data_IF_576868257591
#
_entry.id   IF_576868257591
#
_cell.length_a   1.000
_cell.length_b   1.000
_cell.length_c   1.000
_cell.angle_alpha   90.00
_cell.angle_beta   90.00
_cell.angle_gamma   90.00
#
_symmetry.space_group_name_H-M   'P 1'
#
loop_
_entity.id
_entity.type
_entity.pdbx_description
1 polymer ?
#
# COMPACT_ATOMS: atom_id res chain seq x y z
N UNK A 1 -53.29 -85.33 -51.04
CA UNK A 1 -52.74 -83.49 -51.13
C UNK A 1 -54.33 -83.44 -50.13
N UNK A 2 -54.01 -82.09 -49.34
CA UNK A 2 -54.94 -81.17 -48.63
C UNK A 2 -56.07 -81.98 -48.36
N UNK A 3 -56.40 -81.97 -46.78
CA UNK A 3 -56.70 -80.64 -45.86
C UNK A 3 -58.22 -80.29 -46.59
N UNK A 4 -59.30 -80.14 -45.99
CA UNK A 4 -59.13 -79.81 -44.03
C UNK A 4 -60.75 -80.26 -43.81
N UNK A 5 -61.05 -80.29 -42.46
CA UNK A 5 -62.46 -80.49 -41.96
C UNK A 5 -62.76 -79.81 -41.36
N UNK A 6 -64.20 -79.35 -40.40
CA UNK A 6 -64.79 -77.97 -40.36
C UNK A 6 -64.61 -77.58 -38.57
N UNK A 7 -65.28 -76.72 -38.20
CA UNK A 7 -66.08 -76.27 -36.92
C UNK A 7 -65.42 -75.32 -36.29
N UNK A 8 -65.85 -73.90 -36.33
CA UNK A 8 -67.15 -73.71 -35.93
C UNK A 8 -66.96 -72.89 -34.68
N UNK A 9 -66.97 -71.95 -33.75
CA UNK A 9 -66.05 -70.89 -32.99
C UNK A 9 -67.00 -71.51 -31.78
N UNK A 10 -66.30 -71.09 -30.20
CA UNK A 10 -67.27 -71.53 -29.27
C UNK A 10 -66.27 -70.37 -28.71
N UNK A 11 -66.83 -69.50 -27.76
CA UNK A 11 -65.86 -68.34 -26.82
C UNK A 11 -65.57 -69.06 -25.73
N UNK A 12 -64.65 -69.27 -24.64
CA UNK A 12 -64.57 -69.68 -23.78
C UNK A 12 -63.55 -68.07 -22.90
N UNK A 13 -64.39 -67.66 -22.00
CA UNK A 13 -64.29 -66.53 -21.12
C UNK A 13 -63.41 -66.99 -19.82
N UNK A 14 -61.68 -67.47 -19.89
CA UNK A 14 -61.30 -67.80 -18.93
C UNK A 14 -60.34 -66.54 -18.08
N UNK A 15 -60.62 -66.41 -16.56
CA UNK A 15 -60.76 -65.65 -15.56
C UNK A 15 -59.46 -66.49 -14.77
N UNK A 16 -58.39 -66.29 -15.35
CA UNK A 16 -56.99 -66.28 -14.59
C UNK A 16 -56.51 -65.46 -13.52
N UNK A 17 -57.12 -66.39 -12.34
CA UNK A 17 -56.22 -65.32 -10.84
C UNK A 17 -54.58 -65.26 -10.95
N UNK A 18 -54.24 -63.94 -11.04
CA UNK A 18 -52.87 -63.50 -10.67
C UNK A 18 -52.33 -64.08 -9.09
N UNK A 19 -51.57 -65.29 -9.57
CA UNK A 19 -51.03 -65.65 -8.50
C UNK A 19 -49.47 -64.75 -8.38
N UNK A 20 -49.31 -63.98 -7.15
CA UNK A 20 -48.18 -63.32 -6.75
C UNK A 20 -46.93 -63.81 -6.81
N UNK A 21 -46.29 -63.66 -7.61
CA UNK A 21 -44.64 -64.21 -7.65
C UNK A 21 -44.31 -63.91 -6.60
N UNK A 22 -43.68 -64.84 -5.56
CA UNK A 22 -42.55 -64.40 -4.73
C UNK A 22 -41.10 -64.17 -5.02
N UNK A 23 -40.69 -63.73 -5.10
CA UNK A 23 -39.05 -62.83 -5.85
C UNK A 23 -38.12 -63.02 -4.47
N UNK A 24 -37.92 -63.64 -3.58
CA UNK A 24 -36.89 -63.68 -3.34
C UNK A 24 -35.10 -63.33 -3.15
N UNK A 25 -35.09 -62.66 -4.42
CA UNK A 25 -33.79 -62.63 -4.75
C UNK A 25 -33.67 -61.10 -5.61
N UNK A 26 -33.05 -59.93 -5.09
CA UNK A 26 -32.63 -58.90 -5.10
C UNK A 26 -31.75 -58.59 -6.69
N UNK A 27 -30.67 -59.26 -6.92
CA UNK A 27 -29.95 -59.25 -7.87
C UNK A 27 -30.22 -59.75 -9.37
N UNK A 28 -31.67 -60.29 -9.39
CA UNK A 28 -32.32 -61.26 -10.37
C UNK A 28 -32.87 -59.95 -11.46
N UNK A 29 -33.00 -58.89 -11.33
CA UNK A 29 -34.29 -57.35 -12.22
C UNK A 29 -33.05 -56.21 -12.11
N UNK A 30 -32.11 -56.58 -13.22
CA UNK A 30 -31.44 -55.48 -14.20
C UNK A 30 -32.40 -54.55 -14.90
N UNK A 31 -32.78 -53.40 -14.73
CA UNK A 31 -33.06 -52.38 -15.13
C UNK A 31 -34.24 -52.40 -16.45
N UNK A 32 -35.05 -53.48 -16.81
CA UNK A 32 -36.23 -53.65 -17.14
C UNK A 32 -37.50 -54.05 -16.78
N UNK A 33 -37.45 -53.80 -15.22
CA UNK A 33 -38.53 -53.94 -15.02
C UNK A 33 -39.07 -52.77 -14.26
N UNK A 34 -38.73 -51.73 -13.93
CA UNK A 34 -38.96 -50.03 -13.99
C UNK A 34 -40.00 -49.44 -15.03
N UNK A 35 -39.48 -49.99 -16.35
CA UNK A 35 -40.09 -49.41 -17.53
C UNK A 35 -41.43 -50.07 -17.61
N UNK A 36 -41.41 -51.18 -17.80
CA UNK A 36 -42.33 -52.62 -18.05
C UNK A 36 -43.90 -51.85 -16.60
N UNK A 37 -43.46 -50.98 -15.58
CA UNK A 37 -44.01 -50.77 -14.65
C UNK A 37 -45.26 -49.23 -14.83
N UNK A 38 -44.32 -48.38 -15.84
CA UNK A 38 -44.56 -47.00 -15.65
C UNK A 38 -45.47 -46.82 -17.41
N UNK A 39 -45.62 -47.85 -18.17
CA UNK A 39 -46.23 -47.95 -19.08
C UNK A 39 -48.08 -48.49 -18.44
N UNK A 40 -48.13 -49.05 -17.49
CA UNK A 40 -49.40 -49.56 -16.65
C UNK A 40 -49.88 -48.08 -16.17
N UNK A 41 -49.46 -46.99 -15.47
CA UNK A 41 -49.37 -46.40 -14.35
C UNK A 41 -50.08 -44.50 -15.15
N UNK A 42 -49.23 -44.71 -16.24
CA UNK A 42 -50.01 -43.43 -17.12
C UNK A 42 -51.39 -43.98 -17.87
N UNK A 43 -51.74 -44.60 -17.81
CA UNK A 43 -53.56 -44.83 -18.52
C UNK A 43 -54.52 -44.41 -17.59
N UNK A 44 -54.31 -44.14 -16.23
CA UNK A 44 -55.24 -44.12 -15.32
C UNK A 44 -55.26 -42.75 -14.99
N UNK A 45 -54.59 -41.71 -15.38
CA UNK A 45 -54.93 -40.82 -15.49
C UNK A 45 -54.61 -39.38 -13.81
N UNK A 46 -53.35 -40.42 -13.56
CA UNK A 46 -53.04 -39.88 -12.04
C UNK A 46 -51.43 -38.90 -12.78
N UNK A 47 -51.67 -37.79 -12.85
CA UNK A 47 -50.39 -36.99 -13.66
C UNK A 47 -49.09 -36.56 -12.30
N UNK A 48 -49.31 -36.47 -10.95
CA UNK A 48 -48.22 -36.43 -10.20
C UNK A 48 -47.28 -37.52 -9.77
N UNK A 49 -47.13 -38.46 -10.39
CA UNK A 49 -46.09 -39.41 -10.52
C UNK A 49 -44.79 -39.46 -11.55
N UNK A 50 -45.24 -38.59 -13.05
CA UNK A 50 -44.40 -38.68 -13.98
C UNK A 50 -43.20 -37.79 -14.43
N UNK A 51 -43.32 -37.04 -12.56
CA UNK A 51 -42.28 -36.11 -12.69
C UNK A 51 -40.94 -36.37 -12.22
N UNK A 52 -39.81 -36.79 -13.62
CA UNK A 52 -38.65 -37.58 -13.33
C UNK A 52 -38.14 -37.09 -12.51
N UNK A 53 -37.67 -37.61 -10.80
CA UNK A 53 -36.88 -37.15 -9.65
C UNK A 53 -36.00 -36.64 -10.23
N UNK A 54 -36.46 -35.28 -9.93
CA UNK A 54 -35.00 -34.02 -9.94
C UNK A 54 -34.09 -34.15 -9.15
N UNK A 55 -33.02 -34.96 -10.04
CA UNK A 55 -31.40 -34.98 -9.69
C UNK A 55 -31.34 -33.86 -8.47
N UNK A 56 -30.69 -34.41 -7.64
CA UNK A 56 -30.31 -33.64 -6.76
C UNK A 56 -28.81 -32.91 -7.75
N UNK A 57 -29.35 -31.19 -7.72
CA UNK A 57 -28.52 -30.08 -8.09
C UNK A 57 -27.24 -30.33 -7.30
N UNK A 58 -26.18 -31.02 -7.93
CA UNK A 58 -24.91 -31.45 -7.23
C UNK A 58 -24.17 -29.81 -7.56
N UNK A 59 -24.58 -28.94 -5.82
CA UNK A 59 -23.64 -27.88 -6.27
C UNK A 59 -22.70 -28.05 -6.15
N UNK A 60 -21.74 -27.83 -7.32
CA UNK A 60 -20.02 -27.93 -7.88
C UNK A 60 -19.65 -27.46 -6.39
N UNK A 61 -18.80 -27.72 -5.44
CA UNK A 61 -17.87 -27.07 -4.51
C UNK A 61 -17.12 -26.23 -5.41
N UNK A 62 -17.40 -24.96 -5.01
CA UNK A 62 -16.69 -23.99 -5.61
C UNK A 62 -14.82 -23.70 -5.15
N UNK A 63 -13.98 -24.62 -5.78
CA UNK A 63 -12.73 -24.81 -5.29
C UNK A 63 -12.05 -23.14 -5.24
N UNK A 64 -11.97 -23.10 -4.41
CA UNK A 64 -10.76 -21.56 -3.55
C UNK A 64 -9.90 -22.35 -3.78
N UNK A 65 -8.60 -21.00 -4.11
CA UNK A 65 -6.80 -21.67 -4.57
C UNK A 65 -7.52 -21.03 -2.77
N UNK A 66 -5.81 -22.26 -2.21
CA UNK A 66 -5.03 -22.00 -1.10
C UNK A 66 -4.70 -20.27 -1.00
N UNK A 67 -4.86 -20.66 0.45
CA UNK A 67 -4.63 -18.81 1.01
C UNK A 67 -3.24 -18.56 1.21
N UNK A 68 -2.50 -17.30 1.00
CA UNK A 68 -1.08 -16.68 0.48
C UNK A 68 -0.92 -16.84 2.12
N UNK A 69 0.29 -16.94 2.51
CA UNK A 69 1.53 -16.67 3.46
C UNK A 69 1.65 -15.19 3.40
N UNK A 70 1.67 -14.24 4.57
CA UNK A 70 1.84 -13.02 4.93
C UNK A 70 3.19 -12.80 3.96
N UNK A 71 2.76 -11.65 3.01
CA UNK A 71 3.84 -10.81 2.48
C UNK A 71 4.97 -10.89 3.24
N UNK A 72 6.61 -10.59 2.47
CA UNK A 72 7.54 -10.36 3.18
C UNK A 72 7.87 -8.85 2.05
N UNK A 73 7.66 -8.15 3.28
CA UNK A 73 8.35 -6.18 2.95
C UNK A 73 9.08 -5.56 2.93
N UNK A 74 9.85 -5.26 1.92
CA UNK A 74 11.31 -4.19 1.97
C UNK A 74 10.72 -3.01 1.93
N UNK A 75 10.96 -1.68 2.85
CA UNK A 75 10.65 -0.54 2.53
C UNK A 75 11.86 0.14 1.33
N UNK A 76 11.54 0.60 0.57
CA UNK A 76 12.27 2.06 0.28
C UNK A 76 11.78 3.34 -0.51
N UNK A 77 12.44 3.84 -0.99
CA UNK A 77 12.30 5.68 -1.44
C UNK A 77 11.35 5.33 -1.93
N UNK A 78 9.95 6.18 -1.64
CA UNK A 78 8.81 6.69 -2.17
C UNK A 78 8.02 4.82 -2.90
N UNK A 79 8.46 3.70 -2.16
CA UNK A 79 8.05 2.31 -2.32
C UNK A 79 8.29 0.94 -1.37
N UNK A 80 7.43 0.05 -1.87
CA UNK A 80 7.78 -0.98 -1.14
C UNK A 80 7.87 -2.08 -1.97
N UNK A 81 8.50 -3.05 -1.68
CA UNK A 81 8.65 -4.31 -2.03
C UNK A 81 8.24 -5.74 -1.66
N UNK A 82 7.43 -6.04 -2.36
CA UNK A 82 6.86 -7.37 -1.57
C UNK A 82 7.45 -8.65 -2.09
N UNK A 83 7.17 -10.02 -1.33
CA UNK A 83 7.51 -11.08 -1.86
C UNK A 83 6.75 -12.43 -1.14
N UNK A 84 6.29 -13.31 -1.72
CA UNK A 84 5.23 -14.11 -1.24
C UNK A 84 5.72 -15.53 -1.64
N UNK A 85 5.54 -16.33 -1.29
CA UNK A 85 5.65 -17.90 -1.43
C UNK A 85 4.49 -18.35 -2.64
N UNK A 86 4.41 -19.04 -3.39
CA UNK A 86 3.80 -19.27 -4.96
C UNK A 86 2.61 -20.45 -4.07
N UNK A 87 1.20 -19.86 -4.30
CA UNK A 87 0.31 -21.19 -4.38
C UNK A 87 0.42 -21.76 -5.32
N UNK A 88 -0.14 -23.09 -5.23
CA UNK A 88 -0.61 -23.79 -6.25
C UNK A 88 -1.77 -23.57 -6.85
N UNK A 89 -1.52 -23.90 -8.11
CA UNK A 89 -3.30 -23.65 -8.84
C UNK A 89 -3.70 -21.76 -8.98
N UNK A 90 -2.61 -21.35 -8.48
CA UNK A 90 -2.68 -19.81 -8.97
C UNK A 90 -1.65 -19.19 -10.36
N UNK A 91 -2.36 -18.44 -11.38
CA UNK A 91 -1.79 -17.58 -11.97
C UNK A 91 -1.59 -16.43 -11.93
N UNK A 92 -2.14 -15.86 -10.85
CA UNK A 92 -1.96 -14.04 -10.63
C UNK A 92 -2.09 -14.62 -8.80
N UNK A 93 -1.92 -12.94 -8.66
CA UNK A 93 -2.32 -12.28 -7.57
C UNK A 93 -2.85 -10.70 -7.56
N UNK A 94 -3.83 -10.84 -6.73
CA UNK A 94 -4.34 -9.51 -6.23
C UNK A 94 -3.38 -9.27 -5.21
N UNK A 95 -2.90 -7.69 -5.23
CA UNK A 95 -2.55 -7.49 -3.75
C UNK A 95 -3.52 -6.19 -3.41
N UNK A 96 -4.07 -6.32 -2.34
CA UNK A 96 -4.62 -5.47 -1.75
C UNK A 96 -4.10 -4.69 -0.52
N UNK A 97 -4.28 -3.06 -0.33
CA UNK A 97 -3.52 -2.68 0.64
C UNK A 97 -4.63 -1.24 0.53
N UNK A 98 -3.87 -0.79 1.98
CA UNK A 98 -4.42 0.71 2.41
C UNK A 98 -3.33 1.37 3.10
N UNK A 99 -3.37 2.71 3.78
CA UNK A 99 -2.90 3.70 4.98
C UNK A 99 -3.19 3.33 6.34
N UNK A 100 -4.08 2.02 6.80
CA UNK A 100 -4.25 1.85 8.25
C UNK A 100 -4.73 0.54 8.56
N UNK A 101 -4.53 -0.04 9.56
CA UNK A 101 -4.56 -1.48 10.04
C UNK A 101 -5.61 -2.31 9.20
N UNK A 102 -5.95 -3.53 9.19
CA UNK A 102 -7.40 -4.35 8.49
C UNK A 102 -7.81 -4.23 7.60
N UNK A 103 -6.72 -4.37 6.62
CA UNK A 103 -7.00 -4.31 4.95
C UNK A 103 -7.61 -5.48 4.98
N UNK A 104 -9.12 -5.53 3.89
CA UNK A 104 -9.62 -6.45 3.52
C UNK A 104 -9.94 -6.41 1.91
N UNK A 105 -10.67 -7.44 1.29
CA UNK A 105 -11.15 -7.47 -0.32
C UNK A 105 -11.94 -6.36 -0.41
N UNK A 106 -13.06 -5.63 0.57
CA UNK A 106 -13.83 -4.66 0.21
C UNK A 106 -13.40 -3.45 0.96
N UNK A 107 -12.54 -2.98 1.95
CA UNK A 107 -11.87 -1.76 2.01
C UNK A 107 -10.23 -1.04 1.33
N UNK A 108 -9.91 -1.89 0.72
CA UNK A 108 -8.56 -1.58 0.40
C UNK A 108 -8.51 -1.59 -1.06
N UNK A 109 -7.41 -0.84 -1.60
CA UNK A 109 -7.42 -0.75 -3.10
C UNK A 109 -6.55 -1.90 -3.76
N UNK A 110 -7.15 -2.32 -4.66
CA UNK A 110 -6.67 -3.41 -5.20
C UNK A 110 -5.49 -3.35 -6.78
N UNK A 111 -4.85 -3.41 -6.24
CA UNK A 111 -4.06 -4.11 -7.62
C UNK A 111 -3.45 -5.76 -8.22
N UNK A 112 -4.33 -5.64 -9.48
CA UNK A 112 -4.70 -6.95 -9.90
C UNK A 112 -3.58 -7.73 -10.77
N UNK A 113 -3.82 -8.71 -10.91
CA UNK A 113 -2.53 -9.52 -11.83
C UNK A 113 -1.21 -9.46 -11.78
N UNK A 114 -1.03 -8.91 -10.35
CA UNK A 114 0.72 -9.10 -9.57
C UNK A 114 1.48 -10.15 -9.55
N UNK A 115 2.96 -10.19 -9.71
CA UNK A 115 3.54 -11.59 -9.28
C UNK A 115 4.64 -10.68 -8.59
N UNK A 116 5.01 -12.29 -7.55
CA UNK A 116 6.11 -12.17 -6.52
C UNK A 116 7.16 -12.13 -7.51
N UNK A 117 8.34 -10.86 -7.09
CA UNK A 117 8.01 -10.13 -6.15
C UNK A 117 7.68 -9.03 -6.98
N UNK A 118 6.88 -7.94 -6.37
CA UNK A 118 6.10 -6.97 -6.42
C UNK A 118 6.67 -5.83 -6.00
N UNK A 119 7.08 -4.45 -6.71
CA UNK A 119 7.44 -3.33 -6.35
C UNK A 119 5.98 -2.40 -6.64
N UNK A 120 5.89 -1.69 -5.29
CA UNK A 120 4.22 -0.67 -5.14
C UNK A 120 4.72 0.81 -5.19
N UNK A 121 5.12 1.29 -6.10
CA UNK A 121 5.93 2.27 -6.23
C UNK A 121 4.74 3.72 -6.03
N UNK A 122 5.40 5.01 -6.19
CA UNK A 122 4.60 6.27 -6.03
C UNK A 122 3.93 6.32 -4.66
N UNK A 123 4.87 5.45 -3.22
CA UNK A 123 4.17 5.58 -2.19
C UNK A 123 4.82 6.58 -1.51
N UNK A 124 3.75 7.27 -0.74
CA UNK A 124 4.43 8.68 0.56
C UNK A 124 5.38 8.03 1.56
N UNK A 125 6.63 8.65 1.83
CA UNK A 125 7.14 7.86 2.36
C UNK A 125 6.78 8.40 4.09
N UNK A 126 7.12 8.26 5.02
CA UNK A 126 6.59 7.76 6.54
C UNK A 126 4.90 7.76 7.12
N UNK A 127 4.40 6.90 5.65
CA UNK A 127 3.18 6.95 5.54
C UNK A 127 3.06 5.56 5.43
N UNK A 128 2.77 4.44 6.96
CA UNK A 128 2.33 3.46 6.81
C UNK A 128 1.66 2.47 6.05
N UNK A 129 2.24 1.66 5.27
CA UNK A 129 1.13 0.90 4.04
C UNK A 129 0.65 -0.81 4.72
N UNK A 130 -0.14 -1.05 4.64
CA UNK A 130 -0.56 -2.67 5.00
C UNK A 130 -1.18 -3.50 3.46
N UNK A 131 -0.71 -4.38 3.51
CA UNK A 131 -1.11 -5.13 2.46
C UNK A 131 -1.59 -6.48 3.01
N UNK A 132 -2.17 -7.17 1.97
CA UNK A 132 -2.68 -8.63 2.11
C UNK A 132 -2.58 -9.29 0.35
N UNK A 133 -2.07 -10.07 0.24
CA UNK A 133 -2.37 -10.56 -0.86
C UNK A 133 -3.51 -11.89 -1.01
N UNK A 134 -3.99 -12.03 -2.35
CA UNK A 134 -5.23 -12.90 -2.73
C UNK A 134 -4.37 -13.63 -3.88
N UNK A 135 -4.19 -15.33 -3.80
CA UNK A 135 -3.90 -15.96 -4.94
C UNK A 135 -5.39 -16.08 -6.12
N UNK A 136 -4.95 -15.69 -7.22
CA UNK A 136 -5.79 -15.94 -8.12
C UNK A 136 -5.40 -16.61 -9.53
N UNK A 137 -6.61 -17.45 -10.33
CA UNK A 137 -6.90 -17.97 -11.42
C UNK A 137 -7.88 -17.99 -12.03
N UNK A 138 -7.73 -18.34 -13.34
CA UNK A 138 -9.45 -17.73 -13.90
C UNK A 138 -10.76 -17.77 -13.59
N UNK A 139 -10.39 -18.86 -12.81
CA UNK A 139 -11.70 -19.64 -12.39
C UNK A 139 -12.39 -19.27 -10.66
N UNK A 140 -10.72 -19.24 -9.87
CA UNK A 140 -10.82 -19.09 -9.08
C UNK A 140 -10.16 -17.89 -7.98
N UNK A 141 -10.62 -17.30 -7.02
CA UNK A 141 -9.82 -16.99 -5.69
C UNK A 141 -9.79 -17.71 -4.46
N UNK A 142 -8.67 -17.28 -4.01
CA UNK A 142 -8.07 -17.68 -2.22
C UNK A 142 -9.00 -16.05 -1.44
N UNK A 143 -9.09 -16.75 0.00
CA UNK A 143 -8.78 -15.75 0.67
C UNK A 143 -7.35 -15.18 0.89
N UNK A 144 -7.83 -14.05 1.98
CA UNK A 144 -6.72 -12.84 1.88
C UNK A 144 -5.43 -13.13 2.86
N UNK A 145 -4.35 -13.20 2.25
CA UNK A 145 -3.59 -13.48 3.23
C UNK A 145 -3.39 -13.05 5.22
N UNK A 146 -2.59 -13.39 5.72
CA UNK A 146 -2.44 -12.60 6.77
C UNK A 146 -2.14 -10.86 7.10
N UNK A 147 -2.38 -10.27 7.36
CA UNK A 147 -1.80 -8.57 6.65
C UNK A 147 -0.39 -8.65 7.27
N UNK A 148 0.73 -8.11 6.13
CA UNK A 148 1.83 -7.28 6.74
C UNK A 148 1.70 -5.86 6.50
N UNK A 149 2.82 -5.00 6.87
CA UNK A 149 2.88 -3.41 6.84
C UNK A 149 3.73 -3.06 6.51
N UNK A 150 4.78 -2.01 5.63
CA UNK A 150 5.57 -1.43 5.90
C UNK A 150 5.61 -0.28 5.77
N UNK A 151 6.50 0.72 5.73
CA UNK A 151 6.75 2.24 5.86
C UNK A 151 7.87 2.58 4.98
N UNK A 152 7.33 3.14 3.70
CA UNK A 152 8.56 3.98 2.49
C UNK A 152 9.91 4.67 3.38
N UNK A 153 10.17 4.96 3.57
CA UNK A 153 11.20 6.23 3.87
C UNK A 153 12.77 5.90 2.93
N UNK A 154 13.35 7.81 2.65
CA UNK A 154 14.55 7.49 2.29
C UNK A 154 16.21 7.15 2.50
N UNK A 155 16.70 6.55 2.11
CA UNK A 155 18.07 6.05 2.76
C UNK A 155 18.79 5.52 1.45
N UNK A 156 20.13 6.54 1.15
CA UNK A 156 20.40 7.78 1.62
C UNK A 156 19.00 8.71 1.46
N UNK A 157 18.44 9.74 1.80
CA UNK A 157 17.79 11.25 1.66
C UNK A 157 18.75 12.26 1.14
N UNK A 158 17.75 13.00 0.26
CA UNK A 158 18.31 13.97 -0.76
C UNK A 158 18.13 15.19 -0.26
N UNK A 159 19.30 16.26 -0.29
CA UNK A 159 18.99 18.01 -0.09
C UNK A 159 19.88 18.32 -1.42
N UNK A 160 18.55 19.43 -1.85
CA UNK A 160 19.04 20.28 -2.73
C UNK A 160 18.65 21.79 -1.98
N UNK A 161 19.54 22.66 -3.38
CA UNK A 161 19.18 24.03 -2.98
C UNK A 161 18.11 24.59 -3.82
N UNK A 162 17.14 25.79 -3.71
CA UNK A 162 16.55 25.96 -4.53
C UNK A 162 16.91 26.60 -5.82
N UNK A 163 16.86 26.82 -6.84
CA UNK A 163 16.96 27.70 -7.79
C UNK A 163 16.78 29.40 -7.99
N UNK A 164 15.01 29.52 -7.25
CA UNK A 164 14.84 30.51 -6.47
C UNK A 164 15.00 31.15 -5.36
N UNK A 165 15.65 32.60 -5.30
CA UNK A 165 15.42 32.88 -4.29
C UNK A 165 14.16 33.64 -3.36
N UNK A 166 13.88 33.79 -2.23
CA UNK A 166 12.89 34.38 -1.70
C UNK A 166 13.03 35.19 -0.55
N UNK A 167 12.61 36.13 -0.16
CA UNK A 167 12.78 36.95 1.20
C UNK A 167 12.01 36.68 1.91
N UNK A 168 11.92 36.84 3.52
CA UNK A 168 11.28 36.23 4.82
C UNK A 168 10.06 35.93 5.05
N UNK A 169 9.25 36.20 4.01
CA UNK A 169 7.84 36.30 3.76
C UNK A 169 7.54 35.04 2.99
N UNK A 170 7.77 34.05 2.89
CA UNK A 170 7.62 33.08 2.56
C UNK A 170 6.44 31.87 2.27
N UNK A 171 5.04 32.70 3.04
CA UNK A 171 4.25 31.91 3.56
C UNK A 171 4.29 31.23 4.66
N UNK A 172 4.91 31.03 5.78
CA UNK A 172 4.95 30.52 6.88
C UNK A 172 5.92 29.28 6.20
N UNK A 173 6.06 28.01 7.27
CA UNK A 173 6.56 26.85 7.11
C UNK A 173 6.07 26.01 5.69
N UNK A 174 4.84 25.97 5.60
CA UNK A 174 3.77 25.67 4.61
C UNK A 174 4.38 25.78 3.32
N UNK A 175 4.57 27.58 3.07
CA UNK A 175 4.64 28.26 2.24
C UNK A 175 5.66 27.87 1.57
N UNK A 176 6.66 27.32 2.48
CA UNK A 176 8.10 27.70 2.51
C UNK A 176 8.85 25.49 1.91
N UNK A 177 8.01 25.00 2.10
CA UNK A 177 7.82 23.56 1.56
C UNK A 177 7.10 23.53 0.06
N UNK A 178 5.83 24.29 -0.03
CA UNK A 178 4.97 24.54 -1.05
C UNK A 178 6.38 25.01 -2.42
N UNK A 179 7.19 26.06 -1.72
CA UNK A 179 7.96 26.34 -2.66
C UNK A 179 9.49 25.04 -2.99
N UNK A 180 9.66 24.50 -1.80
CA UNK A 180 10.38 23.44 -2.39
C UNK A 180 10.49 22.34 -3.09
N UNK A 181 8.84 22.29 -3.61
CA UNK A 181 8.41 21.33 -4.10
C UNK A 181 7.99 21.95 -5.94
N UNK A 182 7.66 23.01 -5.46
CA UNK A 182 7.30 23.86 -7.02
C UNK A 182 8.69 24.14 -7.72
N UNK A 183 10.16 24.50 -6.51
CA UNK A 183 11.38 24.69 -7.79
C UNK A 183 12.04 23.67 -8.44
N UNK A 184 12.45 24.15 -9.79
CA UNK A 184 12.98 23.43 -10.98
C UNK A 184 14.22 22.67 -10.54
N UNK A 185 15.01 22.71 -9.02
CA UNK A 185 15.83 22.20 -8.91
C UNK A 185 15.83 20.39 -7.78
N UNK A 186 14.30 20.72 -8.32
CA UNK A 186 13.95 19.28 -7.20
C UNK A 186 14.07 18.09 -8.08
N UNK A 187 14.70 17.07 -7.47
CA UNK A 187 14.77 15.79 -8.42
C UNK A 187 13.71 15.43 -9.05
N UNK A 188 13.51 14.57 -10.28
CA UNK A 188 12.57 14.43 -10.94
C UNK A 188 12.16 12.48 -10.70
N UNK A 189 12.92 11.78 -10.05
CA UNK A 189 13.20 10.79 -9.36
C UNK A 189 13.33 10.69 -8.14
N UNK A 190 12.79 10.02 -7.10
CA UNK A 190 11.30 9.40 -7.76
C UNK A 190 10.35 10.76 -7.52
N UNK A 191 9.65 10.65 -8.49
CA UNK A 191 8.60 11.63 -8.87
C UNK A 191 7.59 11.87 -7.83
N UNK A 192 7.22 11.05 -6.76
CA UNK A 192 6.62 10.85 -5.36
C UNK A 192 7.31 11.58 -3.95
N UNK A 193 8.58 11.83 -4.55
CA UNK A 193 9.51 12.62 -3.21
C UNK A 193 8.60 13.83 -3.50
N UNK A 194 8.52 14.09 -2.06
CA UNK A 194 8.34 15.25 -0.79
C UNK A 194 9.42 16.00 -0.51
N UNK A 195 9.55 17.33 -0.16
CA UNK A 195 10.44 17.77 0.54
C UNK A 195 10.04 18.90 1.23
N UNK A 196 10.81 19.48 2.29
CA UNK A 196 10.43 20.10 2.79
C UNK A 196 11.48 21.26 3.29
N UNK A 197 10.92 22.39 3.52
CA UNK A 197 12.07 23.74 3.65
C UNK A 197 12.60 22.94 4.81
N UNK A 198 14.65 23.34 5.09
CA UNK A 198 15.36 23.34 6.32
C UNK A 198 14.90 24.68 7.05
N UNK A 199 13.99 24.94 7.37
CA UNK A 199 13.78 25.78 8.10
C UNK A 199 12.73 25.79 9.36
N UNK A 200 13.42 26.39 10.30
CA UNK A 200 12.48 26.24 12.17
C UNK A 200 11.83 27.34 11.90
N UNK A 201 10.73 27.46 13.25
CA UNK A 201 9.99 28.45 13.85
C UNK A 201 9.49 27.83 14.99
N UNK A 202 9.31 28.83 15.97
CA UNK A 202 8.95 28.76 17.62
C UNK A 202 7.70 28.13 17.82
N UNK A 203 6.93 27.51 16.65
CA UNK A 203 5.61 27.39 16.84
C UNK A 203 4.69 25.86 15.72
N UNK A 204 5.83 26.28 14.48
CA UNK A 204 5.11 24.91 13.22
C UNK A 204 5.82 23.58 13.66
N UNK A 205 7.52 24.34 13.17
CA UNK A 205 8.81 23.65 13.13
C UNK A 205 9.83 23.95 14.16
N UNK A 206 10.08 22.53 14.28
CA UNK A 206 10.92 22.54 16.14
C UNK A 206 11.94 21.86 15.61
N UNK A 207 12.84 21.91 15.68
CA UNK A 207 14.56 21.15 16.02
C UNK A 207 14.49 20.39 17.25
N UNK A 208 14.92 21.18 18.47
CA UNK A 208 14.73 20.82 19.46
C UNK A 208 14.69 22.33 20.17
N UNK A 209 13.97 21.72 21.51
CA UNK A 209 13.29 22.85 22.87
C UNK A 209 14.54 23.10 24.03
N UNK A 210 15.30 21.89 24.32
CA UNK A 210 16.47 21.95 24.75
C UNK A 210 17.53 21.92 24.16
N UNK A 211 19.14 21.99 24.72
CA UNK A 211 19.99 21.87 23.86
C UNK A 211 20.35 20.73 22.94
N UNK A 212 20.56 20.85 22.44
CA UNK A 212 20.44 19.45 21.33
C UNK A 212 20.00 18.04 21.56
N UNK A 213 18.62 19.06 21.92
CA UNK A 213 17.58 17.78 22.23
C UNK A 213 18.13 16.71 23.26
N UNK A 214 18.42 17.11 24.35
CA UNK A 214 19.14 16.69 25.64
C UNK A 214 17.92 15.67 26.21
N UNK A 215 16.12 16.03 26.10
CA UNK A 215 15.44 14.94 26.82
C UNK A 215 14.93 14.07 25.20
N UNK A 216 15.89 14.19 24.14
CA UNK A 216 14.91 13.40 23.29
C UNK A 216 14.05 13.26 22.50
N UNK A 217 13.86 12.58 20.99
CA UNK A 217 13.49 12.89 20.03
C UNK A 217 11.80 13.14 19.71
N UNK A 218 11.24 13.46 21.36
CA UNK A 218 9.94 13.89 21.52
C UNK A 218 9.85 15.47 21.37
N UNK A 219 11.28 15.76 21.66
CA UNK A 219 10.98 17.44 21.69
C UNK A 219 11.00 17.85 20.05
N UNK A 220 10.83 17.28 18.99
CA UNK A 220 10.93 17.49 17.57
C UNK A 220 9.66 17.80 17.49
N UNK A 221 8.97 18.52 16.57
CA UNK A 221 7.81 19.55 15.77
C UNK A 221 8.28 19.42 14.64
N UNK A 222 7.36 18.57 13.80
CA UNK A 222 7.11 18.21 12.34
C UNK A 222 8.63 18.56 11.49
N UNK A 223 9.75 17.75 12.19
CA UNK A 223 10.75 17.63 12.32
C UNK A 223 11.28 17.09 10.69
N UNK A 224 12.19 17.75 9.79
CA UNK A 224 12.83 17.19 8.70
C UNK A 224 13.95 16.51 8.49
N UNK A 225 14.61 16.40 9.74
CA UNK A 225 15.86 15.45 9.43
C UNK A 225 15.89 14.32 10.46
N UNK A 226 15.54 13.15 9.34
CA UNK A 226 15.19 11.47 10.65
C UNK A 226 16.13 11.20 11.32
N UNK A 227 16.33 10.38 12.17
CA UNK A 227 17.51 9.45 12.95
C UNK A 227 17.85 8.54 11.92
N UNK A 228 19.69 8.60 12.51
CA UNK A 228 20.45 7.52 11.66
C UNK A 228 20.27 7.65 10.31
N UNK A 229 20.24 8.77 10.13
CA UNK A 229 19.92 8.46 8.05
C UNK A 229 20.95 9.66 7.14
N UNK A 230 21.19 9.13 6.36
CA UNK A 230 22.40 9.59 5.21
C UNK A 230 22.07 10.78 4.47
N UNK A 231 22.09 11.96 4.62
CA UNK A 231 21.93 12.97 3.68
C UNK A 231 23.13 13.35 2.46
N UNK A 232 22.45 13.12 1.48
CA UNK A 232 23.58 13.39 0.07
C UNK A 232 23.21 14.60 -0.73
N UNK A 233 23.35 15.70 -1.40
CA UNK A 233 23.31 16.62 -2.19
C UNK A 233 22.70 15.99 -4.02
N UNK A 234 21.30 16.37 -3.99
CA UNK A 234 20.69 15.89 -5.35
C UNK A 234 21.89 16.39 -6.23
N UNK A 235 22.74 16.94 -6.75
CA UNK A 235 23.25 17.43 -7.51
C UNK A 235 24.15 16.45 -8.59
N UNK A 236 25.34 15.87 -7.30
CA UNK A 236 26.21 14.94 -7.67
C UNK A 236 26.03 13.55 -6.49
N UNK A 237 25.09 13.56 -5.64
CA UNK A 237 25.27 12.55 -4.49
C UNK A 237 26.44 12.23 -3.63
N UNK A 238 26.90 13.66 -3.92
CA UNK A 238 28.00 13.27 -2.07
C UNK A 238 27.29 13.70 -0.90
N UNK A 239 27.86 12.55 -0.29
CA UNK A 239 27.76 12.68 1.35
C UNK A 239 27.41 14.05 2.13
N UNK A 240 26.43 14.77 2.18
CA UNK A 240 26.39 16.06 3.11
C UNK A 240 26.44 15.72 4.25
N UNK A 241 26.00 14.63 5.16
CA UNK A 241 26.54 14.74 6.62
C UNK A 241 25.34 13.13 6.94
N UNK A 242 25.61 12.28 7.84
CA UNK A 242 24.54 11.75 8.65
C UNK A 242 24.85 12.04 10.22
N UNK A 243 22.82 12.11 10.77
CA UNK A 243 22.09 12.59 11.28
C UNK A 243 22.78 11.14 12.51
N UNK A 244 22.78 11.80 13.70
CA UNK A 244 22.46 10.94 14.82
C UNK A 244 21.19 10.46 15.68
N UNK A 245 21.35 9.46 16.11
CA UNK A 245 20.07 8.44 17.03
C UNK A 245 18.75 9.80 16.97
N UNK A 246 19.13 11.34 17.59
CA UNK A 246 18.05 12.31 17.59
C UNK A 246 17.77 12.85 16.19
N UNK A 247 18.21 12.44 14.93
CA UNK A 247 17.99 13.39 13.61
C UNK A 247 18.26 14.53 13.74
N UNK A 248 19.81 15.13 14.63
CA UNK A 248 20.35 16.05 14.28
C UNK A 248 21.91 16.13 14.14
N UNK A 249 22.77 16.38 13.76
CA UNK A 249 23.91 16.49 13.22
C UNK A 249 25.02 16.97 14.49
N UNK A 250 25.88 16.48 15.04
CA UNK A 250 26.59 16.78 16.29
C UNK A 250 27.21 17.53 16.57
N UNK A 251 28.15 17.76 15.34
CA UNK A 251 28.85 18.78 15.11
C UNK A 251 29.61 19.17 13.87
N UNK A 252 28.96 20.64 13.41
CA UNK A 252 28.79 21.08 12.02
C UNK A 252 28.96 19.93 10.76
N UNK A 253 29.06 20.18 9.91
CA UNK A 253 29.49 19.44 8.69
C UNK A 253 31.09 18.74 8.53
N UNK A 254 30.29 17.00 8.27
CA UNK A 254 31.88 16.29 8.44
C UNK A 254 32.23 16.00 7.26
N UNK A 255 31.46 16.23 6.10
CA UNK A 255 31.89 15.53 5.14
C UNK A 255 31.96 16.92 3.60
N UNK A 256 30.72 17.02 2.65
CA UNK A 256 30.54 18.05 1.66
C UNK A 256 29.41 18.90 1.73
N UNK A 257 29.64 20.25 1.56
CA UNK A 257 28.65 21.09 1.30
C UNK A 257 27.58 20.78 0.77
N UNK A 258 26.02 21.28 1.15
CA UNK A 258 24.62 21.31 1.02
C UNK A 258 24.39 21.40 -0.46
N UNK A 259 25.56 22.57 -1.02
CA UNK A 259 25.28 23.29 -2.40
C UNK A 259 26.87 22.85 -2.97
N UNK A 260 27.05 22.71 -4.15
CA UNK A 260 28.46 22.93 -4.85
C UNK A 260 29.00 24.12 -4.55
N UNK A 261 28.93 25.16 -3.90
CA UNK A 261 29.45 26.55 -2.92
C UNK A 261 29.11 26.75 -1.77
N UNK A 262 29.72 27.81 -1.13
CA UNK A 262 29.18 28.26 0.16
C UNK A 262 28.16 29.15 0.29
N UNK A 263 27.02 28.43 0.80
CA UNK A 263 25.96 30.13 0.48
C UNK A 263 25.71 30.18 2.27
N UNK A 264 25.04 31.35 2.22
CA UNK A 264 24.77 32.39 3.62
C UNK A 264 22.77 32.16 3.64
N UNK A 265 21.91 31.10 3.95
CA UNK A 265 20.56 31.27 4.21
C UNK A 265 20.22 31.07 5.46
N UNK A 266 18.95 31.53 5.20
CA UNK A 266 18.04 32.15 6.95
C UNK A 266 17.35 30.37 7.03
N UNK A 267 17.54 30.09 8.68
CA UNK A 267 17.10 28.60 8.85
C UNK A 267 16.21 28.97 10.29
N UNK A 268 16.62 30.13 11.32
CA UNK A 268 15.59 30.29 11.85
C UNK A 268 16.76 29.04 13.32
N UNK A 269 17.11 28.53 13.01
CA UNK A 269 17.97 27.48 14.18
C UNK A 269 18.56 28.64 15.16
N UNK A 270 18.78 28.22 16.64
CA UNK A 270 19.70 29.39 17.43
C UNK A 270 21.59 28.97 16.77
N UNK A 271 22.29 29.66 17.18
CA UNK A 271 23.59 30.14 16.88
C UNK A 271 24.74 29.02 18.12
N UNK A 272 23.86 28.39 19.22
CA UNK A 272 24.23 27.48 19.90
C UNK A 272 23.91 26.49 19.86
N UNK A 273 23.46 25.72 18.95
CA UNK A 273 23.21 23.99 18.43
C UNK A 273 21.47 24.18 17.97
N UNK A 274 21.09 23.04 17.70
CA UNK A 274 20.17 22.59 17.41
C UNK A 274 18.53 23.49 17.96
N UNK A 275 18.85 24.20 18.94
CA UNK A 275 17.43 24.73 19.59
C UNK A 275 16.98 25.72 18.64
N UNK A 276 15.52 25.19 18.42
CA UNK A 276 14.96 26.60 17.60
C UNK A 276 14.69 27.80 18.63
N UNK A 277 15.18 28.92 17.98
CA UNK A 277 15.33 30.18 18.42
C UNK A 277 13.69 30.49 18.33
N UNK A 278 13.61 31.35 19.57
CA UNK A 278 12.56 31.83 20.23
C UNK A 278 12.38 33.05 19.69
N UNK A 279 11.24 33.91 19.27
CA UNK A 279 11.21 35.43 19.66
C UNK A 279 10.99 35.75 17.69
N UNK A 280 10.00 36.69 17.31
CA UNK A 280 9.61 36.47 16.17
C UNK A 280 10.32 37.37 14.94
N UNK A 281 11.58 37.90 15.11
CA UNK A 281 12.85 38.79 14.76
C UNK A 281 13.63 37.53 14.09
N UNK A 282 14.07 36.08 14.77
CA UNK A 282 14.29 35.24 14.65
C UNK A 282 14.41 34.63 13.08
N UNK A 283 13.11 34.50 13.14
CA UNK A 283 12.40 33.79 12.22
C UNK A 283 11.09 34.48 11.00
N UNK A 284 11.73 35.43 11.17
CA UNK A 284 11.39 36.52 9.99
C UNK A 284 9.40 36.83 10.09
N UNK A 285 8.77 36.29 11.21
CA UNK A 285 7.54 36.64 12.28
C UNK A 285 7.25 34.81 11.46
N UNK A 286 7.58 33.97 12.03
CA UNK A 286 7.19 32.58 11.16
C UNK A 286 6.59 32.45 10.29
N UNK A 287 8.29 32.78 9.26
CA UNK A 287 8.40 33.78 8.19
C UNK A 287 7.26 33.90 7.19
N UNK A 288 6.21 34.76 7.98
CA UNK A 288 5.33 35.35 7.16
C UNK A 288 5.24 37.02 6.66
N UNK A 289 6.27 37.26 6.89
CA UNK A 289 7.15 39.09 7.12
C UNK A 289 8.09 38.67 6.85
N UNK A 290 8.52 40.19 5.68
CA UNK A 290 9.80 41.35 5.15
C UNK A 290 10.49 41.67 6.23
N UNK A 291 9.43 42.67 7.08
CA UNK A 291 9.69 43.50 7.74
C UNK A 291 11.02 43.00 8.14
N UNK A 292 12.20 44.10 8.42
CA UNK A 292 13.52 44.26 8.91
C UNK A 292 13.70 43.61 10.08
N UNK A 293 14.02 42.36 10.04
CA UNK A 293 14.55 41.73 11.39
C UNK A 293 15.53 40.82 11.06
N UNK A 294 16.31 40.48 11.77
CA UNK A 294 17.92 39.60 11.68
C UNK A 294 17.36 38.29 11.92
N UNK A 295 17.02 38.00 10.50
CA UNK A 295 16.88 36.31 11.06
C UNK A 295 17.87 35.54 11.66
N UNK A 296 18.31 34.51 12.41
CA UNK A 296 19.26 33.25 12.07
C UNK A 296 19.46 32.50 10.74
N UNK A 297 20.89 32.37 10.61
CA UNK A 297 21.44 32.07 9.20
C UNK A 297 22.86 30.83 9.97
N UNK A 298 22.39 30.24 8.40
CA UNK A 298 23.51 29.43 8.56
C UNK A 298 24.22 28.97 6.99
N UNK A 299 25.56 28.57 7.15
CA UNK A 299 25.99 29.02 6.15
C UNK A 299 26.51 27.20 5.47
N UNK A 300 26.20 27.13 4.04
CA UNK A 300 25.21 25.50 3.48
C UNK A 300 26.95 24.56 3.22
N UNK A 301 28.15 25.30 3.88
CA UNK A 301 29.26 24.11 3.40
C UNK A 301 30.29 24.30 4.65
N UNK A 302 29.50 24.48 5.85
CA UNK A 302 30.11 23.98 7.27
C UNK A 302 28.43 23.86 8.00
N UNK A 303 27.67 24.11 7.81
CA UNK A 303 26.16 24.33 8.91
C UNK A 303 26.75 24.98 9.58
N UNK A 304 27.59 25.83 10.09
CA UNK A 304 27.82 26.57 10.89
C UNK A 304 26.18 27.06 11.28
N UNK A 305 25.84 26.21 11.95
CA UNK A 305 24.82 27.26 13.02
C UNK A 305 24.73 28.29 13.81
N UNK A 306 25.14 29.83 13.49
CA UNK A 306 25.99 30.50 14.20
C UNK A 306 25.64 32.04 13.59
N UNK A 307 25.10 32.44 13.29
CA UNK A 307 24.83 34.06 12.43
C UNK A 307 23.30 34.57 12.20
N UNK A 308 23.17 35.72 13.16
CA UNK A 308 22.61 36.61 13.30
C UNK A 308 23.09 37.81 12.05
N UNK A 309 22.33 37.17 11.00
CA UNK A 309 22.97 38.64 10.30
C UNK A 309 21.84 38.42 8.91
N UNK A 310 22.52 40.17 8.32
CA UNK A 310 20.97 40.26 6.77
C UNK A 310 19.54 40.55 7.24
N UNK A 311 18.66 40.76 6.84
CA UNK A 311 17.28 41.17 7.30
C UNK A 311 16.23 40.60 6.26
N UNK A 312 15.10 40.48 6.85
CA UNK A 312 13.95 39.74 6.32
C UNK A 312 13.41 39.97 4.82
N UNK A 313 14.24 41.23 4.42
CA UNK A 313 13.68 41.55 3.02
C UNK A 313 15.01 41.06 1.90
N UNK A 314 15.82 40.32 2.32
CA UNK A 314 17.07 39.71 1.50
C UNK A 314 16.76 38.19 0.61
N UNK A 315 16.62 38.45 -0.09
CA UNK A 315 16.35 36.95 -0.97
C UNK A 315 17.67 36.14 -0.84
N UNK A 316 16.94 35.02 -0.04
CA UNK A 316 17.95 33.96 0.33
C UNK A 316 17.67 32.66 -0.60
N UNK A 317 17.93 32.04 -0.86
CA UNK A 317 17.53 30.05 -1.37
C UNK A 317 17.25 29.53 -0.14
N UNK A 318 16.50 28.80 -0.22
CA UNK A 318 15.98 27.63 0.38
C UNK A 318 16.76 26.06 0.15
N UNK A 319 17.13 25.38 1.43
CA UNK A 319 17.63 24.59 1.03
C UNK A 319 16.23 23.34 1.66
N UNK A 320 16.35 22.37 0.72
CA UNK A 320 15.01 21.29 0.78
C UNK A 320 15.46 19.83 1.11
N UNK A 321 14.38 19.76 1.73
CA UNK A 321 14.99 18.10 2.37
C UNK A 321 13.79 17.39 1.85
N UNK A 322 14.24 16.13 1.60
CA UNK A 322 13.52 14.80 1.01
C UNK A 322 12.69 14.11 2.38
N UNK A 323 11.49 14.02 2.23
CA UNK A 323 10.90 13.15 3.85
C UNK A 323 10.54 11.70 3.58
#
# INVERSE_FOLDING_TARGET
MKSMRRFLCISLVVLTQCVKPDVSNPNSVGDKSYWQRQEFLCLTGQLDLCKPPVAPVQTAAVTSLPTPSAPVLTAGNTQNTLTWASVSGATSYNLVYKTSAGVTKSNGTILTSVTSPYTHSGLVNNTSYYYVVVAKSDTAESDVSPESSATPFCSPCRMFVTASSYDGARGGISGSDAKCNADSSKPASPSAAIYKAFLMDDTSRIACVNSNCSTGIAEHKDWILKPDTIYTRAEDGLTVNTTNSLGIWTTGQTNDAISGGSLTLMSGINTSGWTTRSGVSSHCTQWTSNASASPATFTTGTMNVGSISGNCNAGTRIVCVEQ
#
